data_IF_346336697188
#
_entry.id   IF_346336697188
#
_cell.length_a   1.000
_cell.length_b   1.000
_cell.length_c   1.000
_cell.angle_alpha   90.00
_cell.angle_beta   90.00
_cell.angle_gamma   90.00
#
_symmetry.space_group_name_H-M   'P 1'
#
loop_
_entity.id
_entity.type
_entity.pdbx_description
1 polymer ?
#
# COMPACT_ATOMS: atom_id res chain seq x y z
N UNK A 1 -37.62 4.95 10.33
CA UNK A 1 -36.10 5.59 10.11
C UNK A 1 -36.01 4.82 8.86
N UNK A 2 -34.97 6.04 7.78
CA UNK A 2 -34.89 5.92 6.43
C UNK A 2 -33.63 5.10 6.08
N UNK A 3 -33.12 3.49 5.27
CA UNK A 3 -32.34 2.87 5.03
C UNK A 3 -30.68 3.59 4.94
N UNK A 4 -30.96 5.17 4.94
CA UNK A 4 -29.70 6.12 4.83
C UNK A 4 -28.90 5.90 5.98
N UNK A 5 -29.92 6.63 7.06
CA UNK A 5 -29.54 6.35 8.37
C UNK A 5 -28.92 5.31 8.90
N UNK A 6 -29.62 4.55 8.99
CA UNK A 6 -28.94 3.03 9.37
C UNK A 6 -27.29 2.65 9.05
N UNK A 7 -27.22 3.07 7.30
CA UNK A 7 -25.77 2.82 6.74
C UNK A 7 -25.15 3.99 6.99
N UNK A 8 -25.20 5.31 7.55
CA UNK A 8 -24.09 5.62 7.85
C UNK A 8 -23.43 5.96 9.17
N UNK A 9 -24.65 4.95 10.38
CA UNK A 9 -24.29 4.55 11.32
C UNK A 9 -23.51 3.40 11.60
N UNK A 10 -23.86 2.44 10.60
CA UNK A 10 -23.22 1.24 10.69
C UNK A 10 -21.31 1.88 9.73
N UNK A 11 -21.34 2.58 9.10
CA UNK A 11 -19.68 3.31 8.27
C UNK A 11 -19.41 3.71 9.22
N UNK A 12 -20.02 4.53 10.50
CA UNK A 12 -19.02 5.42 11.36
C UNK A 12 -18.49 4.69 12.04
N UNK A 13 -19.67 3.48 13.04
CA UNK A 13 -19.38 2.35 13.94
C UNK A 13 -18.14 1.27 13.31
N UNK A 14 -18.27 1.07 11.81
CA UNK A 14 -16.69 0.36 10.83
C UNK A 14 -15.38 1.19 11.38
N UNK A 15 -16.11 2.62 11.20
CA UNK A 15 -14.63 3.59 11.25
C UNK A 15 -14.09 3.68 13.08
N UNK A 16 -14.96 3.57 13.29
CA UNK A 16 -14.43 3.65 14.94
C UNK A 16 -13.74 1.99 15.72
N UNK A 17 -14.07 1.12 14.86
CA UNK A 17 -12.92 -0.35 14.87
C UNK A 17 -12.02 -0.33 14.26
N UNK A 18 -12.24 0.32 13.00
CA UNK A 18 -10.55 0.07 12.46
C UNK A 18 -9.96 1.13 13.21
N UNK A 19 -9.96 2.27 13.71
CA UNK A 19 -9.08 3.35 14.19
C UNK A 19 -8.53 2.58 15.34
N UNK A 20 -9.94 1.53 16.29
CA UNK A 20 -9.21 1.51 17.49
C UNK A 20 -7.84 -0.07 17.14
N UNK A 21 -7.83 -0.47 16.16
CA UNK A 21 -6.59 -0.94 15.21
C UNK A 21 -4.85 -0.35 15.52
N UNK A 22 -5.40 0.87 14.92
CA UNK A 22 -4.28 1.79 14.63
C UNK A 22 -3.05 1.53 15.29
N UNK A 23 -2.70 1.22 16.51
CA UNK A 23 -1.92 1.33 17.04
C UNK A 23 -1.16 0.36 17.12
N UNK A 24 -2.08 -0.85 17.29
CA UNK A 24 -1.27 -2.07 16.92
C UNK A 24 -0.92 -2.69 15.34
N UNK A 25 -1.59 -2.06 14.60
CA UNK A 25 -1.19 -1.56 12.62
C UNK A 25 0.80 -1.34 12.94
N UNK A 26 0.62 0.38 13.59
CA UNK A 26 1.79 0.92 13.77
C UNK A 26 2.72 0.10 14.34
N UNK A 27 2.71 -0.40 15.30
CA UNK A 27 3.45 -1.23 16.22
C UNK A 27 4.00 -2.68 15.33
N UNK A 28 3.36 -2.84 14.51
CA UNK A 28 3.33 -4.42 14.13
C UNK A 28 4.29 -3.75 13.09
N UNK A 29 3.94 -3.03 12.11
CA UNK A 29 4.54 -2.28 10.84
C UNK A 29 5.95 -1.19 11.08
N UNK A 30 6.18 -1.20 12.21
CA UNK A 30 7.43 -0.80 13.18
C UNK A 30 8.57 -1.95 13.15
N UNK A 31 7.88 -3.18 14.02
CA UNK A 31 8.27 -4.49 14.30
C UNK A 31 8.94 -5.07 13.09
N UNK A 32 7.77 -5.43 11.91
CA UNK A 32 7.94 -6.13 10.92
C UNK A 32 8.55 -5.80 9.71
N UNK A 33 8.47 -4.46 9.46
CA UNK A 33 8.82 -4.19 8.22
C UNK A 33 10.57 -3.52 7.98
N UNK A 34 11.08 -3.61 6.89
CA UNK A 34 12.34 -2.90 6.80
C UNK A 34 12.63 -2.14 7.02
N UNK A 35 13.98 -1.71 8.02
CA UNK A 35 14.40 -0.72 9.24
C UNK A 35 14.16 0.73 8.61
N UNK A 36 14.50 0.58 6.87
CA UNK A 36 13.96 1.98 6.18
C UNK A 36 12.87 1.88 5.61
N UNK A 37 11.90 1.31 5.65
CA UNK A 37 11.12 1.43 4.97
C UNK A 37 10.52 2.62 5.10
N UNK A 38 10.18 3.01 6.36
CA UNK A 38 9.12 4.64 6.49
C UNK A 38 10.24 5.83 5.89
N UNK A 39 11.51 5.58 6.06
CA UNK A 39 12.56 6.55 5.82
C UNK A 39 12.47 6.75 4.45
N UNK A 40 12.49 5.39 3.79
CA UNK A 40 12.58 5.68 1.93
C UNK A 40 10.79 6.34 1.65
N UNK A 41 9.95 6.13 2.24
CA UNK A 41 8.61 6.46 1.77
C UNK A 41 7.97 7.56 3.08
N UNK A 42 8.87 8.35 3.00
CA UNK A 42 8.49 9.25 4.66
C UNK A 42 7.64 10.78 3.50
N UNK A 43 8.04 11.18 2.31
CA UNK A 43 7.52 11.46 1.76
C UNK A 43 6.15 11.30 1.12
N UNK A 44 5.64 10.31 1.25
CA UNK A 44 4.11 9.38 0.96
C UNK A 44 3.38 9.39 2.52
N UNK A 45 3.60 10.20 3.41
CA UNK A 45 2.95 10.28 5.10
C UNK A 45 1.48 9.87 4.83
N UNK A 46 0.65 10.38 3.50
CA UNK A 46 -0.92 10.16 3.21
C UNK A 46 -0.73 8.07 2.86
N UNK A 47 0.17 7.45 2.16
CA UNK A 47 0.09 6.42 1.81
C UNK A 47 0.25 5.29 3.10
N UNK A 48 1.56 5.99 3.83
CA UNK A 48 1.71 5.26 5.00
C UNK A 48 0.33 5.20 5.95
N UNK A 49 -0.35 6.72 6.14
CA UNK A 49 -1.74 6.79 6.76
C UNK A 49 -2.54 5.40 6.50
N UNK A 50 -3.13 5.61 4.94
CA UNK A 50 -3.27 4.84 4.55
C UNK A 50 -3.26 3.35 4.84
N UNK A 51 -2.47 2.94 4.53
CA UNK A 51 -1.46 1.57 4.93
C UNK A 51 -2.06 0.89 6.76
N UNK A 52 -1.61 2.33 7.30
CA UNK A 52 -1.75 1.69 8.47
C UNK A 52 -3.31 1.65 9.38
N UNK A 53 -3.84 2.70 8.76
CA UNK A 53 -5.54 2.53 8.91
C UNK A 53 -6.14 0.96 8.64
N UNK A 54 -5.62 0.52 7.24
CA UNK A 54 -6.52 -0.80 6.63
C UNK A 54 -5.82 -1.90 6.65
N UNK A 55 -4.37 -1.56 7.31
CA UNK A 55 -3.33 -3.40 7.11
C UNK A 55 -4.03 -3.98 7.56
N UNK A 56 -4.71 -4.08 8.77
CA UNK A 56 -5.74 -5.35 9.10
C UNK A 56 -6.73 -5.76 8.15
N UNK A 57 -7.23 -4.69 7.65
CA UNK A 57 -8.19 -5.53 6.49
C UNK A 57 -8.02 -6.07 4.90
N UNK A 58 -6.45 -6.08 5.21
CA UNK A 58 -5.67 -6.49 4.02
C UNK A 58 -6.19 -8.71 3.94
N UNK A 59 -6.43 -9.16 4.86
CA UNK A 59 -7.04 -10.71 5.10
C UNK A 59 -8.37 -10.59 4.18
N UNK A 60 -8.82 -9.92 3.97
CA UNK A 60 -10.19 -9.61 3.46
C UNK A 60 -10.58 -8.52 2.13
N UNK A 61 -9.40 -8.10 1.87
CA UNK A 61 -8.87 -7.68 0.49
C UNK A 61 -8.39 -7.48 -0.36
N UNK A 62 -7.25 -8.22 0.29
CA UNK A 62 -5.94 -8.81 -0.40
C UNK A 62 -5.24 -7.81 -0.98
N UNK A 63 -5.74 -6.73 -1.00
CA UNK A 63 -4.85 -5.52 -2.04
C UNK A 63 -4.92 -4.26 -1.18
N UNK A 64 -4.49 -3.18 -1.38
CA UNK A 64 -4.94 -1.84 -1.58
C UNK A 64 -3.81 -1.06 -2.43
N UNK A 65 -4.61 0.13 -2.47
CA UNK A 65 -4.00 1.08 -3.55
C UNK A 65 -3.19 2.62 -2.42
N UNK A 66 -2.19 2.25 -2.20
CA UNK A 66 -1.67 3.05 -1.66
C UNK A 66 -1.59 4.84 -2.31
N UNK A 67 -0.70 4.56 -3.51
CA UNK A 67 -0.50 5.90 -4.36
C UNK A 67 -1.00 5.41 -5.90
N UNK A 68 -1.58 5.90 -6.03
CA UNK A 68 -1.74 6.51 -8.17
C UNK A 68 -2.03 7.27 -8.47
N UNK A 69 -0.39 7.34 -9.07
CA UNK A 69 -0.81 9.07 -9.86
C UNK A 69 0.45 8.78 -11.02
N UNK A 70 0.14 9.55 -11.73
CA UNK A 70 1.32 9.83 -12.74
C UNK A 70 2.43 9.52 -12.78
N UNK A 71 3.52 9.85 -11.89
CA UNK A 71 4.78 9.87 -11.53
C UNK A 71 5.25 8.43 -10.45
N UNK A 72 4.07 8.09 -9.82
CA UNK A 72 4.17 7.27 -9.03
C UNK A 72 3.23 5.98 -8.44
N UNK A 73 2.96 4.59 -8.52
CA UNK A 73 2.25 4.12 -8.01
C UNK A 73 2.65 3.39 -6.56
N UNK A 74 2.22 2.78 -5.71
CA UNK A 74 2.25 2.28 -4.34
C UNK A 74 1.10 1.10 -4.48
N UNK A 75 1.39 -0.23 -4.12
CA UNK A 75 0.25 -1.16 -3.58
C UNK A 75 0.84 -1.84 -2.11
N UNK A 76 0.21 -2.33 -1.44
CA UNK A 76 -0.02 -3.19 -0.05
C UNK A 76 -0.52 -3.95 -0.55
N UNK A 77 -0.21 -5.51 -0.40
CA UNK A 77 -0.93 -6.78 -0.52
C UNK A 77 -0.51 -7.88 0.08
N UNK A 78 -1.56 -9.00 0.28
CA UNK A 78 -1.19 -10.27 0.50
C UNK A 78 0.22 -10.93 -0.27
N UNK A 79 1.61 -11.57 0.18
CA UNK A 79 2.54 -12.18 -0.99
C UNK A 79 2.17 -13.51 -0.76
N UNK A 80 1.54 -13.85 -2.09
CA UNK A 80 0.94 -15.13 -2.07
C UNK A 80 1.21 -15.29 -3.83
N UNK A 81 1.32 -17.07 -3.64
CA UNK A 81 1.69 -17.13 -5.49
C UNK A 81 1.22 -16.64 -6.34
N UNK A 82 1.83 -15.71 -7.64
CA UNK A 82 1.84 -15.34 -8.16
C UNK A 82 1.46 -13.62 -7.94
N UNK A 83 1.33 -13.06 -6.94
CA UNK A 83 0.67 -11.86 -6.07
C UNK A 83 1.56 -10.51 -6.82
N UNK A 84 2.72 -11.01 -7.22
CA UNK A 84 3.48 -9.72 -7.98
C UNK A 84 3.42 -9.95 -9.51
N UNK A 85 3.22 -11.29 -9.92
CA UNK A 85 3.01 -11.02 -11.61
C UNK A 85 1.27 -10.33 -11.67
N UNK A 86 0.72 -10.46 -11.23
CA UNK A 86 -0.49 -10.13 -10.93
C UNK A 86 -0.50 -8.37 -11.18
N UNK A 87 0.10 -8.00 -9.59
CA UNK A 87 0.75 -6.61 -9.27
C UNK A 87 0.71 -5.73 -10.88
N UNK A 88 2.07 -6.71 -11.53
CA UNK A 88 2.95 -6.05 -12.80
C UNK A 88 1.59 -5.97 -13.69
N UNK A 89 0.81 -6.76 -13.81
CA UNK A 89 0.29 -6.54 -14.91
C UNK A 89 -0.95 -5.81 -15.23
N UNK A 90 -1.36 -5.55 -13.63
CA UNK A 90 -2.70 -4.79 -13.45
C UNK A 90 -1.85 -3.52 -13.57
N UNK A 91 -0.39 -2.91 -13.10
CA UNK A 91 0.00 -1.60 -13.17
C UNK A 91 -0.08 -1.30 -14.83
N UNK A 92 0.40 -2.56 -15.97
CA UNK A 92 0.62 -2.21 -17.23
C UNK A 92 1.73 -1.56 -17.67
N UNK A 93 1.87 -1.33 -18.91
CA UNK A 93 3.13 -0.87 -19.25
C UNK A 93 2.95 0.70 -19.49
N UNK A 94 4.13 1.17 -18.15
CA UNK A 94 4.48 2.48 -17.79
C UNK A 94 5.97 2.86 -17.89
N UNK A 95 6.53 3.65 -18.30
CA UNK A 95 7.56 3.65 -17.90
C UNK A 95 8.42 3.31 -16.88
N UNK A 96 8.86 2.42 -16.01
CA UNK A 96 9.34 2.17 -15.01
C UNK A 96 10.70 3.04 -14.85
N UNK A 97 11.10 3.31 -13.85
CA UNK A 97 12.57 4.07 -13.39
C UNK A 97 13.28 3.67 -12.46
N UNK A 98 12.35 3.03 -11.58
CA UNK A 98 12.59 2.64 -9.83
C UNK A 98 11.35 1.74 -10.04
N UNK A 99 11.54 0.55 -9.27
CA UNK A 99 11.07 -0.31 -8.46
C UNK A 99 11.22 -0.68 -7.36
N UNK A 100 10.70 -0.77 -6.17
CA UNK A 100 11.06 -1.44 -4.87
C UNK A 100 9.73 -2.56 -4.76
N UNK A 101 10.20 -3.45 -3.88
CA UNK A 101 9.54 -4.30 -3.44
C UNK A 101 10.20 -4.94 -1.61
N UNK A 102 9.23 -4.65 -0.54
CA UNK A 102 9.41 -4.56 0.19
C UNK A 102 8.18 -5.47 1.61
N UNK A 103 9.10 -6.84 1.77
CA UNK A 103 8.32 -7.86 2.60
C UNK A 103 8.31 -7.63 3.90
N UNK A 104 7.00 -7.68 4.83
CA UNK A 104 7.16 -8.14 6.04
C UNK A 104 8.35 -9.28 6.47
N UNK A 105 8.67 -9.12 7.61
CA UNK A 105 9.45 -10.51 7.91
C UNK A 105 8.65 -11.10 8.51
N UNK A 106 7.47 -10.66 9.28
CA UNK A 106 6.44 -12.06 9.42
C UNK A 106 5.25 -12.05 8.90
N UNK A 107 4.53 -12.82 8.90
CA UNK A 107 3.31 -12.82 8.39
C UNK A 107 2.23 -11.52 9.04
N UNK A 108 1.10 -11.49 8.44
CA UNK A 108 -0.17 -10.43 8.60
C UNK A 108 -0.59 -11.51 9.71
N UNK A 109 -0.90 -10.38 10.45
CA UNK A 109 -2.11 -11.15 11.86
C UNK A 109 -3.33 -11.68 11.12
N UNK A 110 -3.92 -12.48 11.30
CA UNK A 110 -5.01 -13.40 10.70
C UNK A 110 -5.30 -13.24 9.42
N UNK A 111 -4.43 -13.31 8.36
CA UNK A 111 -3.95 -13.66 7.13
C UNK A 111 -3.39 -14.85 6.95
N UNK A 112 -1.88 -14.90 7.62
CA UNK A 112 -1.11 -15.76 7.47
C UNK A 112 0.21 -15.96 6.37
N UNK A 113 0.28 -15.12 5.43
CA UNK A 113 0.69 -14.75 4.79
C UNK A 113 1.52 -13.28 4.75
N UNK A 114 3.01 -13.02 4.28
CA UNK A 114 3.58 -11.69 4.51
C UNK A 114 2.72 -10.79 3.70
N UNK A 115 3.02 -9.13 5.00
CA UNK A 115 2.36 -8.20 3.31
C UNK A 115 3.92 -7.68 2.95
N UNK A 116 3.48 -7.06 1.42
CA UNK A 116 3.78 -7.19 0.56
C UNK A 116 3.78 -5.49 0.11
N UNK A 117 4.73 -4.67 -0.11
CA UNK A 117 4.40 -3.12 -0.24
C UNK A 117 5.19 -3.08 -1.73
N UNK A 118 4.66 -2.93 -2.63
CA UNK A 118 5.14 -2.87 -4.12
C UNK A 118 5.31 -1.02 -4.18
N UNK A 119 6.34 -0.52 -4.48
CA UNK A 119 6.62 0.69 -5.37
C UNK A 119 6.93 0.90 -6.50
N UNK A 120 6.53 1.64 -7.54
CA UNK A 120 6.94 1.82 -9.01
C UNK A 120 7.23 3.31 -8.93
N UNK A 121 8.18 3.74 -8.92
CA UNK A 121 8.12 5.54 -9.79
C UNK A 121 8.42 5.62 -11.27
N UNK A 122 7.49 6.41 -11.76
CA UNK A 122 7.92 6.40 -13.41
C UNK A 122 8.62 7.74 -13.91
N UNK A 123 9.62 7.38 -15.18
CA UNK A 123 9.71 8.62 -15.35
C UNK A 123 8.56 9.91 -16.16
N UNK A 124 9.22 11.23 -15.94
CA UNK A 124 8.37 12.46 -16.88
C UNK A 124 8.54 12.30 -18.02
N UNK A 125 8.26 12.71 -19.20
CA UNK A 125 7.99 12.71 -20.43
C UNK A 125 9.03 13.92 -20.75
N UNK A 126 9.38 14.64 -20.18
CA UNK A 126 10.51 15.78 -20.01
C UNK A 126 11.90 14.98 -19.90
N UNK A 127 12.31 13.99 -19.11
CA UNK A 127 13.10 12.95 -18.54
C UNK A 127 14.05 12.62 -19.90
N UNK A 128 13.20 12.67 -20.99
CA UNK A 128 13.31 12.35 -22.78
C UNK A 128 14.26 13.13 -23.64
N UNK A 129 14.34 14.22 -22.66
CA UNK A 129 15.21 15.27 -23.87
C UNK A 129 16.40 15.06 -23.21
N UNK A 130 17.07 14.66 -21.77
CA UNK A 130 17.94 15.82 -21.87
C UNK A 130 19.26 14.49 -21.84
N UNK A 131 18.88 13.09 -22.85
CA UNK A 131 19.68 11.86 -22.76
C UNK A 131 20.20 11.45 -24.21
N UNK A 132 20.47 13.08 -25.07
CA UNK A 132 20.25 12.72 -26.20
C UNK A 132 21.47 14.03 -26.20
N UNK A 133 22.62 14.51 -26.01
CA UNK A 133 23.73 14.90 -26.13
C UNK A 133 24.86 14.70 -25.10
N UNK A 134 25.62 13.48 -25.54
CA UNK A 134 26.90 13.14 -24.92
C UNK A 134 27.62 12.30 -25.87
#
# INVERSE_FOLDING_TARGET
MTNVESVLDAVANRIKLDQQKLEQNLAWLQAEMHRYFFSFNKDDTEALTLLAVNLHRLADFKRLNLVNREERSMIAQLSTSGSLYRALRDLGEKNTCYAEITTSTAPLPGAGEQLEVLRFDYAQAEDRQHGVNG
#
